data_IF_107306915157
#
_entry.id   IF_107306915157
#
_cell.length_a   1.000
_cell.length_b   1.000
_cell.length_c   1.000
_cell.angle_alpha   90.00
_cell.angle_beta   90.00
_cell.angle_gamma   90.00
#
_symmetry.space_group_name_H-M   'P 1'
#
loop_
_entity.id
_entity.type
_entity.pdbx_description
1 polymer ?
#
# COMPACT_ATOMS: atom_id res chain seq x y z
N UNK A 1 -1.37 -26.89 -13.48
CA UNK A 1 -0.53 -26.16 -12.63
C UNK A 1 -0.33 -24.51 -12.81
N UNK A 2 0.04 -23.85 -13.92
CA UNK A 2 -0.31 -22.41 -13.90
C UNK A 2 -1.26 -21.48 -12.88
N UNK A 3 -2.93 -21.93 -12.65
CA UNK A 3 -3.72 -21.54 -12.50
C UNK A 3 -3.68 -21.15 -10.97
N UNK A 4 -2.95 -22.23 -9.99
CA UNK A 4 -2.81 -22.57 -9.04
C UNK A 4 -1.67 -21.65 -8.34
N UNK A 5 -0.74 -21.59 -9.17
CA UNK A 5 0.20 -20.39 -8.51
C UNK A 5 0.12 -18.95 -8.92
N UNK A 6 -0.74 -19.09 -9.99
CA UNK A 6 -1.50 -17.62 -9.97
C UNK A 6 -2.33 -16.88 -8.74
N UNK A 7 -3.26 -17.71 -8.21
CA UNK A 7 -4.19 -17.47 -7.41
C UNK A 7 -3.50 -17.56 -5.92
N UNK A 8 -2.27 -18.36 -5.82
CA UNK A 8 -1.49 -18.22 -4.53
C UNK A 8 -0.48 -16.75 -4.86
N UNK A 9 -0.28 -16.44 -5.84
CA UNK A 9 0.64 -15.13 -5.58
C UNK A 9 -0.19 -13.69 -5.70
N UNK A 10 -1.80 -14.00 -6.21
CA UNK A 10 -2.87 -12.99 -5.60
C UNK A 10 -3.10 -12.84 -4.50
N UNK A 11 -3.63 -14.03 -3.88
CA UNK A 11 -3.75 -14.27 -2.54
C UNK A 11 -2.89 -13.80 -1.38
N UNK A 12 -1.29 -13.62 -1.98
CA UNK A 12 -0.28 -12.98 -0.81
C UNK A 12 -0.55 -11.45 -1.61
N UNK A 13 -1.11 -10.81 -2.18
CA UNK A 13 -0.76 -9.40 -2.75
C UNK A 13 -1.25 -8.48 -1.84
N UNK A 14 -0.79 -7.91 -1.23
CA UNK A 14 -1.34 -5.99 -0.10
C UNK A 14 -0.63 -5.18 -0.76
N UNK A 15 -2.10 -4.40 -0.26
CA UNK A 15 -2.07 -2.75 -1.01
C UNK A 15 -1.26 -2.30 0.48
N UNK A 16 0.20 -1.48 -0.10
CA UNK A 16 0.61 -0.54 0.47
C UNK A 16 0.51 1.07 0.61
N UNK A 17 -0.07 1.47 -0.76
CA UNK A 17 -0.61 2.78 -1.16
C UNK A 17 -1.67 2.53 -2.50
N UNK A 18 -2.65 3.19 -2.04
CA UNK A 18 -3.31 3.45 -3.01
C UNK A 18 -3.82 5.25 -3.42
N UNK A 19 -3.57 6.11 -4.05
CA UNK A 19 -3.84 7.31 -4.34
C UNK A 19 -4.16 8.28 -6.04
N UNK A 20 -5.01 8.76 -5.67
CA UNK A 20 -5.41 9.72 -6.77
C UNK A 20 -4.58 11.04 -6.81
N UNK A 21 -3.90 11.69 -7.76
CA UNK A 21 -3.89 13.06 -7.79
C UNK A 21 -4.70 13.58 -8.73
N UNK A 22 -5.49 15.23 -8.90
CA UNK A 22 -6.37 15.59 -9.99
C UNK A 22 -5.39 16.80 -10.76
N UNK A 23 -4.40 16.86 -10.16
CA UNK A 23 -2.78 17.94 -10.86
C UNK A 23 -1.64 17.16 -11.40
N UNK A 24 -1.24 18.13 -11.54
CA UNK A 24 0.39 17.75 -11.78
C UNK A 24 1.24 17.63 -10.42
N UNK A 25 2.46 17.21 -10.34
CA UNK A 25 3.06 17.27 -8.65
C UNK A 25 4.04 16.52 -8.84
N UNK A 26 4.84 16.46 -7.53
CA UNK A 26 5.41 15.42 -7.24
C UNK A 26 4.84 15.21 -5.62
N UNK A 27 5.42 13.83 -5.59
CA UNK A 27 4.84 13.35 -4.67
C UNK A 27 6.53 12.39 -3.44
N UNK A 28 6.05 12.59 -2.17
CA UNK A 28 7.21 11.67 -1.13
C UNK A 28 6.45 11.10 -0.47
N UNK A 29 6.54 9.12 -0.14
CA UNK A 29 5.89 8.37 0.58
C UNK A 29 6.75 7.70 0.95
N UNK A 30 6.58 7.76 2.68
CA UNK A 30 7.53 7.37 3.61
C UNK A 30 7.09 6.07 4.15
N UNK A 31 6.99 4.71 3.43
CA UNK A 31 6.46 3.33 3.83
C UNK A 31 7.33 2.69 4.39
N UNK A 32 6.95 2.36 5.37
CA UNK A 32 7.51 1.21 6.39
C UNK A 32 7.58 -0.06 5.31
N UNK A 33 8.71 -0.69 5.02
CA UNK A 33 8.38 -2.22 4.81
C UNK A 33 9.36 -2.79 6.02
N UNK A 34 8.62 -4.28 5.68
CA UNK A 34 8.01 -4.52 7.21
C UNK A 34 9.47 -6.23 6.47
N UNK A 35 9.75 -7.12 7.62
CA UNK A 35 10.63 -8.00 6.79
C UNK A 35 9.91 -9.63 5.57
N UNK A 36 8.29 -9.32 5.80
CA UNK A 36 7.64 -10.42 5.49
C UNK A 36 7.81 -9.62 3.90
N UNK A 37 7.45 -8.99 3.65
CA UNK A 37 7.48 -8.11 2.07
C UNK A 37 8.44 -8.71 1.40
N UNK A 38 8.04 -9.94 0.14
CA UNK A 38 9.44 -10.64 -0.66
C UNK A 38 9.29 -9.52 -1.67
N UNK A 39 8.10 -8.48 -2.61
CA UNK A 39 8.37 -8.01 -3.72
C UNK A 39 7.55 -6.63 -3.32
N UNK A 40 7.81 -5.36 -3.93
CA UNK A 40 6.98 -4.44 -4.11
C UNK A 40 7.08 -4.12 -5.13
N UNK A 41 6.27 -3.47 -5.85
CA UNK A 41 5.42 -3.23 -7.25
C UNK A 41 5.37 -1.34 -6.62
N UNK A 42 5.60 -0.32 -7.50
CA UNK A 42 4.74 0.65 -7.84
C UNK A 42 4.59 1.13 -9.21
N UNK A 43 3.38 1.48 -9.04
CA UNK A 43 2.88 1.59 -10.48
C UNK A 43 2.25 2.85 -10.38
N UNK A 44 2.46 4.02 -11.53
CA UNK A 44 2.42 5.35 -11.80
C UNK A 44 1.68 5.43 -13.13
N UNK A 45 0.30 5.56 -12.74
CA UNK A 45 -0.20 6.07 -14.40
C UNK A 45 -0.62 7.61 -14.65
N UNK A 46 -0.59 8.26 -15.64
CA UNK A 46 -0.45 9.29 -16.04
C UNK A 46 0.81 9.82 -16.98
N UNK A 47 0.69 11.47 -17.26
CA UNK A 47 1.81 12.06 -18.30
C UNK A 47 3.49 12.06 -17.96
N UNK A 48 3.64 11.51 -18.51
CA UNK A 48 5.39 12.06 -17.82
C UNK A 48 5.84 11.32 -17.02
N UNK A 49 5.48 9.85 -16.29
CA UNK A 49 5.57 9.37 -15.40
C UNK A 49 7.23 9.50 -14.95
N UNK A 50 7.27 9.52 -13.86
CA UNK A 50 8.91 9.49 -12.91
C UNK A 50 8.82 9.01 -11.87
N UNK A 51 9.12 7.98 -11.32
CA UNK A 51 9.26 7.02 -10.11
C UNK A 51 10.69 7.19 -9.60
N UNK A 52 11.34 7.76 -8.45
CA UNK A 52 12.66 7.61 -7.96
C UNK A 52 12.10 6.49 -6.51
N UNK A 53 13.03 5.83 -6.21
CA UNK A 53 13.07 4.77 -4.96
C UNK A 53 14.59 4.96 -4.26
N UNK A 54 14.63 5.12 -2.94
CA UNK A 54 15.69 5.16 -1.81
C UNK A 54 15.25 4.00 -0.60
N UNK A 55 16.31 3.70 -0.86
CA UNK A 55 16.21 2.83 0.44
C UNK A 55 16.48 3.12 1.83
N UNK A 56 16.03 2.36 3.18
CA UNK A 56 16.11 3.27 4.51
C UNK A 56 17.15 3.98 4.85
N UNK A 57 18.41 3.97 4.18
CA UNK A 57 19.64 4.60 4.09
C UNK A 57 19.69 5.83 3.16
N UNK A 58 18.42 6.16 2.76
CA UNK A 58 18.19 7.65 2.05
C UNK A 58 19.38 7.13 0.97
N UNK A 59 20.29 5.86 0.11
CA UNK A 59 20.68 5.16 -1.30
C UNK A 59 19.56 5.56 -2.40
N UNK A 60 20.05 5.89 -3.39
CA UNK A 60 18.95 5.44 -4.53
C UNK A 60 19.25 4.74 -4.87
N UNK A 61 17.70 3.49 -5.35
CA UNK A 61 17.88 2.27 -5.73
C UNK A 61 17.78 2.33 -7.37
N UNK A 62 18.86 1.79 -8.11
CA UNK A 62 19.28 2.40 -9.67
C UNK A 62 18.35 1.42 -10.51
N UNK A 63 18.36 1.17 -11.83
CA UNK A 63 17.73 0.36 -12.47
C UNK A 63 18.97 -0.61 -12.81
N UNK A 64 18.62 -2.09 -12.60
CA UNK A 64 19.48 -3.15 -12.51
C UNK A 64 20.61 -3.48 -11.29
N UNK A 65 20.40 -2.63 -10.70
CA UNK A 65 20.87 -2.87 -8.98
C UNK A 65 19.97 -2.76 -7.72
N UNK A 66 18.85 -3.65 -8.36
CA UNK A 66 17.90 -3.82 -6.94
C UNK A 66 16.38 -3.17 -7.51
N UNK A 67 16.42 -2.22 -8.62
CA UNK A 67 14.99 -1.65 -9.45
C UNK A 67 15.09 -2.98 -10.54
N UNK A 68 13.51 -3.46 -10.65
CA UNK A 68 13.11 -3.84 -11.94
C UNK A 68 12.27 -2.98 -12.40
N UNK A 69 12.66 -2.09 -14.04
CA UNK A 69 11.64 -1.89 -15.03
C UNK A 69 10.20 -3.13 -15.50
N UNK A 70 9.29 -2.82 -14.90
CA UNK A 70 8.42 -3.90 -15.82
C UNK A 70 7.70 -3.51 -16.87
N UNK A 71 7.00 -2.31 -16.38
CA UNK A 71 6.30 -1.24 -17.76
C UNK A 71 7.01 0.13 -17.94
N UNK A 72 7.15 0.80 -19.32
CA UNK A 72 7.35 2.08 -19.17
C UNK A 72 6.70 2.19 -20.70
N UNK A 73 5.56 2.58 -20.63
CA UNK A 73 4.86 2.94 -21.76
C UNK A 73 5.15 4.68 -21.46
N UNK A 74 5.62 5.40 -22.69
CA UNK A 74 5.69 6.78 -22.76
C UNK A 74 4.61 7.48 -22.64
N UNK A 75 4.77 9.01 -21.35
CA UNK A 75 4.05 9.22 -21.51
C UNK A 75 2.92 9.19 -20.68
N UNK A 76 2.67 7.73 -20.44
CA UNK A 76 1.27 7.13 -19.79
C UNK A 76 1.26 6.30 -18.22
N UNK A 77 2.47 5.38 -18.65
CA UNK A 77 2.81 4.61 -16.91
C UNK A 77 4.09 4.06 -17.18
N UNK A 78 4.15 3.99 -16.04
CA UNK A 78 5.34 3.65 -15.33
C UNK A 78 5.60 2.48 -14.36
N UNK A 79 5.84 1.09 -13.90
CA UNK A 79 5.56 0.15 -13.58
C UNK A 79 7.05 -0.14 -13.31
N UNK A 80 7.46 -0.24 -11.86
CA UNK A 80 8.87 -0.49 -11.27
C UNK A 80 8.58 -1.23 -10.22
N UNK A 81 10.00 -2.14 -9.94
CA UNK A 81 8.78 -3.50 -9.00
C UNK A 81 11.22 -3.45 -8.10
N UNK A 82 10.64 -4.29 -6.80
CA UNK A 82 11.55 -4.40 -5.79
C UNK A 82 11.73 -5.57 -4.97
N UNK A 83 12.77 -6.79 -5.33
CA UNK A 83 12.36 -7.98 -5.22
C UNK A 83 13.47 -8.28 -3.81
N UNK A 84 12.76 -8.85 -2.54
CA UNK A 84 13.54 -8.84 -1.41
C UNK A 84 14.09 -7.50 -0.52
N UNK A 85 13.15 -6.95 -0.49
CA UNK A 85 13.36 -5.01 -0.19
C UNK A 85 13.73 -5.21 1.06
N UNK A 86 14.95 -5.03 1.69
CA UNK A 86 15.64 -4.98 3.33
C UNK A 86 14.11 -4.29 4.14
N UNK A 87 13.88 -4.37 5.11
CA UNK A 87 13.06 -3.91 6.18
C UNK A 87 13.82 -2.62 6.21
N UNK A 88 12.91 -1.58 7.26
CA UNK A 88 12.63 -0.10 7.01
C UNK A 88 11.67 1.50 6.19
N UNK A 89 12.41 2.23 6.71
CA UNK A 89 11.11 3.66 5.94
C UNK A 89 12.16 3.43 4.42
N UNK A 90 11.14 2.71 3.66
CA UNK A 90 11.73 3.55 2.28
C UNK A 90 10.93 4.71 1.70
N UNK A 91 11.98 5.18 0.72
CA UNK A 91 11.25 6.56 -0.11
C UNK A 91 10.68 6.45 -1.12
N UNK A 92 9.77 6.70 -1.38
CA UNK A 92 9.04 6.67 -2.84
C UNK A 92 8.49 7.96 -3.34
N UNK A 93 9.20 8.56 -4.55
CA UNK A 93 9.28 9.77 -5.15
C UNK A 93 8.66 9.51 -6.38
N UNK A 94 7.75 9.91 -6.90
CA UNK A 94 6.59 10.10 -7.71
C UNK A 94 6.90 11.56 -8.34
N UNK A 95 6.45 11.91 -9.66
CA UNK A 95 5.81 13.01 -10.01
C UNK A 95 5.38 12.19 -11.78
N UNK A 96 4.52 13.38 -12.52
CA UNK A 96 3.61 12.98 -13.59
C UNK A 96 3.21 14.87 -13.46
N UNK A 97 3.56 14.83 -15.31
CA UNK A 97 3.27 16.41 -15.50
C UNK A 97 1.66 16.99 -15.60
N UNK A 98 0.20 15.99 -15.00
CA UNK A 98 -1.01 16.29 -14.82
C UNK A 98 -1.90 15.29 -13.70
N UNK A 99 -2.77 15.08 -14.20
CA UNK A 99 -3.56 14.07 -13.60
C UNK A 99 -3.01 12.52 -13.58
N UNK A 100 -2.74 12.01 -12.25
CA UNK A 100 -2.11 10.75 -12.37
C UNK A 100 -2.59 9.80 -11.00
N UNK A 101 -2.34 8.62 -11.23
CA UNK A 101 -2.68 7.50 -10.26
C UNK A 101 -1.55 6.99 -9.87
N UNK A 102 -1.52 6.47 -8.71
CA UNK A 102 -0.15 5.59 -7.87
C UNK A 102 -0.68 4.54 -6.87
N UNK A 103 -0.01 3.20 -7.59
CA UNK A 103 -0.49 2.44 -6.85
C UNK A 103 0.99 1.64 -6.38
N UNK A 104 0.79 1.07 -4.83
CA UNK A 104 1.98 0.66 -4.50
C UNK A 104 1.16 -0.86 -3.72
N UNK A 105 2.05 -2.14 -4.25
CA UNK A 105 1.43 -3.36 -3.94
C UNK A 105 2.70 -3.93 -3.28
N UNK A 106 2.63 -4.75 -2.29
CA UNK A 106 3.37 -5.55 -1.87
C UNK A 106 2.97 -7.28 -2.36
N UNK A 107 4.62 -8.13 -2.07
CA UNK A 107 3.73 -9.22 -1.56
C UNK A 107 4.22 -9.84 -0.32
N UNK A 108 3.75 -10.30 0.37
CA UNK A 108 3.29 -10.74 1.86
C UNK A 108 2.30 -11.29 2.56
N UNK A 109 2.83 -12.05 3.20
CA UNK A 109 2.03 -13.36 4.15
C UNK A 109 1.57 -12.33 5.47
N UNK A 110 1.54 -11.06 5.77
CA UNK A 110 1.05 -10.56 6.65
C UNK A 110 -0.23 -9.61 5.52
N UNK A 111 -1.45 -9.63 5.59
CA UNK A 111 -2.18 -8.78 5.08
C UNK A 111 -3.02 -8.31 6.01
N UNK A 112 -3.38 -7.06 6.02
CA UNK A 112 -4.96 -5.90 6.54
C UNK A 112 -6.01 -5.99 6.13
N UNK A 113 -7.04 -6.60 6.48
CA UNK A 113 -8.83 -6.38 6.03
C UNK A 113 -9.56 -5.86 6.58
N UNK A 114 -9.82 -4.26 6.17
CA UNK A 114 -10.69 -3.48 7.19
C UNK A 114 -12.01 -3.21 6.48
N UNK A 115 -13.30 -3.06 7.47
CA UNK A 115 -14.48 -2.94 6.82
C UNK A 115 -15.53 -1.67 8.17
N UNK A 116 -15.89 -0.64 7.41
CA UNK A 116 -17.06 0.52 8.35
C UNK A 116 -17.82 -1.06 8.67
N UNK A 117 -18.49 -0.80 9.62
CA UNK A 117 -19.72 -0.40 10.22
C UNK A 117 -20.17 0.49 10.99
N UNK A 118 -21.69 0.83 11.43
CA UNK A 118 -23.05 1.75 11.99
C UNK A 118 -22.62 1.10 13.83
N UNK A 119 -22.80 -0.15 13.81
CA UNK A 119 -22.83 -1.14 14.60
C UNK A 119 -21.68 -2.05 15.30
N UNK A 120 -21.26 -2.45 16.10
CA UNK A 120 -20.14 -3.02 16.47
C UNK A 120 -20.57 -4.86 16.01
N UNK A 121 -19.46 -5.11 14.89
CA UNK A 121 -20.01 -6.77 14.30
C UNK A 121 -18.61 -7.06 14.28
N UNK A 122 -18.32 -8.46 14.17
CA UNK A 122 -17.38 -9.45 13.70
C UNK A 122 -17.77 -10.07 12.18
N UNK A 123 -18.61 -9.72 12.06
CA UNK A 123 -18.86 -10.63 10.36
C UNK A 123 -18.99 -9.01 9.42
N UNK A 124 -17.90 -9.44 8.57
CA UNK A 124 -17.66 -8.50 7.41
C UNK A 124 -18.56 -8.27 6.21
N UNK A 125 -19.51 -9.27 6.63
CA UNK A 125 -20.59 -8.60 5.09
C UNK A 125 -21.67 -7.67 5.74
N UNK A 126 -21.37 -7.51 7.31
CA UNK A 126 -21.79 -6.55 7.54
C UNK A 126 -21.38 -5.27 7.61
N UNK A 127 -20.09 -5.07 7.04
CA UNK A 127 -19.33 -4.00 6.76
C UNK A 127 -19.37 -3.85 5.52
N UNK A 128 -18.91 -2.21 5.05
CA UNK A 128 -18.98 -1.14 4.08
C UNK A 128 -17.70 -0.91 3.70
N UNK A 129 -17.15 -0.87 2.21
CA UNK A 129 -15.84 -0.19 2.20
C UNK A 129 -15.44 1.50 2.84
N UNK A 130 -16.75 2.37 2.82
CA UNK A 130 -16.49 3.34 2.95
C UNK A 130 -17.64 4.17 4.10
N UNK A 131 -16.88 4.39 5.20
CA UNK A 131 -17.83 5.10 6.11
C UNK A 131 -18.61 6.36 5.39
N UNK A 132 -19.80 6.10 6.34
CA UNK A 132 -20.72 7.64 6.03
C UNK A 132 -20.56 8.97 7.00
N UNK A 133 -20.15 10.32 5.37
CA UNK A 133 -20.04 11.07 6.60
C UNK A 133 -21.25 11.72 7.56
N UNK A 134 -20.60 12.24 8.60
CA UNK A 134 -21.47 12.53 9.67
C UNK A 134 -21.91 12.06 10.90
N UNK A 135 -21.77 10.68 9.84
CA UNK A 135 -22.42 8.90 11.14
C UNK A 135 -21.54 8.65 11.41
N UNK A 136 -21.35 8.38 13.26
CA UNK A 136 -20.39 7.18 13.91
C UNK A 136 -20.28 5.97 13.37
N UNK A 137 -19.08 5.64 12.99
CA UNK A 137 -19.11 4.49 12.54
C UNK A 137 -17.60 3.62 13.55
N UNK A 138 -17.85 2.16 13.28
CA UNK A 138 -16.79 1.03 14.13
C UNK A 138 -16.01 0.58 12.56
N UNK A 139 -14.32 0.34 12.49
CA UNK A 139 -13.59 -0.57 11.94
C UNK A 139 -13.81 -1.76 12.84
N UNK A 140 -14.04 -2.40 11.46
CA UNK A 140 -13.42 -4.12 11.85
C UNK A 140 -11.86 -4.37 11.43
N UNK A 141 -11.33 -4.74 11.76
CA UNK A 141 -9.57 -5.18 11.38
C UNK A 141 -9.48 -6.64 11.45
N UNK A 142 -9.17 -7.23 10.31
CA UNK A 142 -8.77 -8.00 10.76
C UNK A 142 -7.56 -8.65 9.91
N UNK A 143 -6.28 -9.35 10.18
CA UNK A 143 -4.96 -9.55 10.25
C UNK A 143 -4.63 -11.08 10.04
N UNK A 144 -4.17 -11.18 8.62
CA UNK A 144 -3.21 -12.46 8.59
C UNK A 144 -2.09 -12.88 8.67
N UNK A 145 -1.10 -13.57 9.32
CA UNK A 145 0.72 -13.89 9.09
C UNK A 145 0.93 -13.08 10.38
N UNK A 146 0.37 -12.50 11.46
CA UNK A 146 0.54 -12.17 12.21
C UNK A 146 0.83 -12.65 13.68
N UNK A 147 1.92 -13.11 13.94
CA UNK A 147 2.40 -14.48 15.33
C UNK A 147 2.88 -13.64 16.10
N UNK A 148 2.66 -14.46 17.27
CA UNK A 148 2.61 -13.78 18.43
C UNK A 148 4.69 -14.31 18.74
N UNK A 149 5.05 -12.75 19.09
CA UNK A 149 4.82 -11.89 20.08
C UNK A 149 4.06 -10.48 19.15
N UNK A 150 4.34 -10.44 17.65
CA UNK A 150 3.67 -9.00 17.25
C UNK A 150 1.90 -8.81 17.40
N UNK A 151 1.59 -8.01 16.82
CA UNK A 151 0.30 -7.70 17.25
C UNK A 151 0.12 -6.12 16.13
N UNK A 152 -1.03 -5.94 16.63
CA UNK A 152 -1.62 -4.30 16.16
C UNK A 152 -2.19 -3.51 17.25
N UNK A 153 -1.04 -2.03 17.45
CA UNK A 153 -1.21 -1.55 18.37
C UNK A 153 -2.07 -0.41 17.88
N UNK A 154 -2.05 0.17 16.64
CA UNK A 154 -2.74 1.19 16.20
C UNK A 154 -3.13 1.04 14.58
N UNK A 155 -3.92 1.98 14.16
CA UNK A 155 -4.80 2.31 12.80
C UNK A 155 -4.65 3.28 12.07
N UNK A 156 -4.01 4.13 11.34
CA UNK A 156 -3.97 5.21 10.82
C UNK A 156 -4.80 5.47 9.46
N UNK A 157 -5.90 6.28 9.66
CA UNK A 157 -6.84 6.70 8.28
C UNK A 157 -6.05 7.69 7.98
N UNK A 158 -6.31 7.48 6.22
CA UNK A 158 -5.27 8.55 5.27
C UNK A 158 -6.63 9.16 3.88
N UNK A 159 -6.46 10.15 3.87
CA UNK A 159 -7.06 10.78 2.59
C UNK A 159 -7.05 9.99 1.23
N UNK A 160 -7.44 9.69 0.28
CA UNK A 160 -7.08 9.94 -0.66
C UNK A 160 -5.79 9.91 -1.58
N UNK A 161 -5.61 11.28 -0.73
CA UNK A 161 -4.02 11.86 -1.60
C UNK A 161 -3.22 10.87 -0.28
N UNK A 162 -3.09 10.68 0.46
CA UNK A 162 -2.58 9.60 1.28
C UNK A 162 -2.39 10.47 2.50
N UNK A 163 -2.86 11.73 2.94
CA UNK A 163 -2.44 12.58 4.25
C UNK A 163 -3.03 11.36 5.34
N UNK A 164 -2.44 11.74 6.76
CA UNK A 164 -3.13 10.82 7.85
C UNK A 164 -4.40 12.67 7.96
N UNK A 165 -5.34 11.42 8.47
CA UNK A 165 -6.74 11.61 9.06
C UNK A 165 -6.69 11.77 10.28
N UNK A 166 -6.52 10.30 10.64
CA UNK A 166 -6.58 9.97 12.41
C UNK A 166 -5.92 8.67 12.74
N UNK A 167 -5.43 8.80 13.58
CA UNK A 167 -4.98 7.65 14.31
C UNK A 167 -5.86 6.75 15.14
N UNK A 168 -5.58 5.96 15.72
CA UNK A 168 -6.90 4.84 16.65
C UNK A 168 -6.06 3.93 17.09
N UNK A 169 -5.93 3.79 18.32
CA UNK A 169 -5.31 2.50 18.82
C UNK A 169 -6.02 1.37 18.65
N UNK A 170 -5.41 -0.05 18.58
CA UNK A 170 -6.04 -0.70 18.30
C UNK A 170 -6.93 -1.67 19.49
N UNK A 171 -7.58 -2.00 20.12
CA UNK A 171 -8.03 -3.23 21.44
C UNK A 171 -8.46 -4.71 20.33
N UNK A 172 -7.49 -5.48 21.13
CA UNK A 172 -8.22 -6.74 20.82
C UNK A 172 -9.64 -6.74 21.20
N UNK A 173 -10.86 -6.96 20.21
CA UNK A 173 -12.17 -7.33 20.55
C UNK A 173 -12.21 -8.83 21.60
N UNK A 174 -12.34 -9.53 22.61
CA UNK A 174 -12.96 -10.41 23.62
C UNK A 174 -13.57 -11.14 22.53
#
# INVERSE_FOLDING_TARGET
VLKWVEEAVQASKVHLLSTDRLTSGRSFWQIPFDPSLKEVTVSLSGPSPEIGIHNPLGKPVKKGSGLNELLNIENSAKVVNIKDPGPGTWTIQTSSSGRHSIRITGLSNIDFRAGFSRKPTLDFKMTSTRPVQGIPTFILLNTTGIHLPARVERLELLSVAGDPLKTVPVKPFP
#
